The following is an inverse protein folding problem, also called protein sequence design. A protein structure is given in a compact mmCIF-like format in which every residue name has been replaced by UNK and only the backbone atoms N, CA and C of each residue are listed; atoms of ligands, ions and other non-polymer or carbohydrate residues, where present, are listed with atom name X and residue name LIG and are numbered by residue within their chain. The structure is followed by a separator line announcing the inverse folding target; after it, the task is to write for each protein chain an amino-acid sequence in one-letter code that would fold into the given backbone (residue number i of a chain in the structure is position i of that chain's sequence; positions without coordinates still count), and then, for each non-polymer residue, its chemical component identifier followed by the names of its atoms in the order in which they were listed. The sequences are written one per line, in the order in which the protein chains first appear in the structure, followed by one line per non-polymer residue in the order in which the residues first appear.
data_IF_930358849591
#
_entry.id   IF_930358849591
#
_cell.length_a   1.000
_cell.length_b   1.000
_cell.length_c   1.000
_cell.angle_alpha   90.00
_cell.angle_beta   90.00
_cell.angle_gamma   90.00
#
_symmetry.space_group_name_H-M   'P 1'
#
loop_
_entity.id
_entity.type
_entity.pdbx_description
1 polymer ?
#
# COMPACT_ATOMS: atom_id res chain seq x y z
N UNK A 1 -41.55 5.47 9.33
CA UNK A 1 -40.40 6.08 10.03
C UNK A 1 -39.25 7.00 9.38
N UNK A 2 -38.80 7.40 10.10
CA UNK A 2 -38.00 8.91 9.57
C UNK A 2 -36.44 7.58 8.86
N UNK A 3 -35.94 7.84 8.19
CA UNK A 3 -34.97 7.82 7.23
C UNK A 3 -33.51 7.85 7.70
N UNK A 4 -32.82 6.39 8.04
CA UNK A 4 -31.60 6.55 8.87
C UNK A 4 -30.79 8.07 8.61
N UNK A 5 -30.33 8.04 6.91
CA UNK A 5 -29.69 9.48 6.57
C UNK A 5 -30.39 10.69 7.13
N UNK A 6 -31.43 10.87 7.60
CA UNK A 6 -31.61 12.55 7.59
C UNK A 6 -31.61 12.13 9.24
N UNK A 7 -31.61 10.90 10.11
CA UNK A 7 -31.33 10.85 11.68
C UNK A 7 -29.59 11.24 11.64
N UNK A 8 -29.14 10.63 11.33
CA UNK A 8 -27.64 10.92 10.88
C UNK A 8 -27.15 12.73 10.53
N UNK A 9 -27.66 12.81 9.58
CA UNK A 9 -27.62 14.20 8.94
C UNK A 9 -27.49 15.71 9.93
N UNK A 10 -29.07 14.91 10.61
CA UNK A 10 -29.47 15.83 12.10
C UNK A 10 -28.39 15.43 13.29
N UNK A 11 -27.75 14.68 13.80
CA UNK A 11 -26.76 14.45 15.10
C UNK A 11 -26.00 15.19 14.65
N UNK A 12 -25.33 15.52 13.22
CA UNK A 12 -23.83 15.73 12.65
C UNK A 12 -24.17 17.22 12.80
N UNK A 13 -25.10 18.06 12.43
CA UNK A 13 -25.43 19.15 12.53
C UNK A 13 -25.54 19.78 14.01
N UNK A 14 -26.09 19.03 14.71
CA UNK A 14 -26.01 19.42 16.03
C UNK A 14 -24.21 19.22 16.82
N UNK A 15 -23.97 18.62 16.42
CA UNK A 15 -22.36 18.38 16.72
C UNK A 15 -21.64 19.87 16.12
N UNK A 16 -21.36 19.97 14.69
CA UNK A 16 -20.84 20.62 14.14
C UNK A 16 -21.44 22.29 14.63
N UNK A 17 -22.61 22.28 15.01
CA UNK A 17 -22.78 23.43 15.42
C UNK A 17 -22.98 24.19 16.79
N UNK A 18 -22.74 22.76 17.91
CA UNK A 18 -22.36 22.78 19.33
C UNK A 18 -20.76 22.42 19.32
N UNK A 19 -20.39 21.29 20.04
CA UNK A 19 -19.09 20.89 20.64
C UNK A 19 -18.12 21.44 19.29
N UNK A 20 -18.12 21.19 18.30
CA UNK A 20 -17.37 20.76 16.92
C UNK A 20 -17.09 22.06 16.33
N UNK A 21 -17.63 23.25 16.52
CA UNK A 21 -17.78 24.76 16.19
C UNK A 21 -16.74 25.06 15.85
N UNK A 22 -15.97 24.95 14.59
CA UNK A 22 -14.67 25.25 14.56
C UNK A 22 -13.98 26.74 15.17
N UNK A 23 -14.64 27.98 15.56
CA UNK A 23 -14.29 28.84 16.17
C UNK A 23 -13.39 28.63 17.49
N UNK A 24 -14.79 27.33 18.10
CA UNK A 24 -14.16 26.75 19.60
C UNK A 24 -13.47 25.67 19.42
N UNK A 25 -13.05 25.04 17.96
CA UNK A 25 -12.29 24.45 18.06
C UNK A 25 -10.55 25.01 18.35
N UNK A 26 -10.12 26.25 17.33
CA UNK A 26 -9.46 27.17 17.04
C UNK A 26 -9.39 26.90 18.65
N UNK A 27 -10.05 28.10 19.20
CA UNK A 27 -9.48 28.07 20.36
C UNK A 27 -9.15 27.23 21.48
N UNK A 28 -9.59 26.20 21.41
CA UNK A 28 -9.68 25.09 22.64
C UNK A 28 -8.25 24.76 22.04
N UNK A 29 -8.08 24.50 20.93
CA UNK A 29 -6.60 24.24 20.29
C UNK A 29 -5.00 25.66 20.75
N UNK A 30 -5.99 26.58 20.40
CA UNK A 30 -4.32 27.62 20.68
C UNK A 30 -4.48 27.53 22.36
N UNK A 31 -5.29 27.11 23.01
CA UNK A 31 -5.23 26.96 24.51
C UNK A 31 -4.18 26.23 24.59
N UNK A 32 -4.35 25.10 24.05
CA UNK A 32 -3.57 23.65 23.98
C UNK A 32 -2.16 23.86 24.11
N UNK A 33 -1.65 24.76 22.49
CA UNK A 33 -0.84 24.78 22.03
C UNK A 33 0.31 25.97 23.05
N UNK A 34 -0.40 26.54 23.66
CA UNK A 34 -0.09 28.17 24.87
C UNK A 34 0.43 26.89 25.93
N UNK A 35 -0.44 26.12 26.54
CA UNK A 35 0.20 24.88 27.68
C UNK A 35 1.19 24.34 27.15
N UNK A 36 1.36 23.80 26.47
CA UNK A 36 2.61 23.02 25.75
C UNK A 36 3.81 23.37 25.51
N UNK A 37 3.73 25.06 24.55
CA UNK A 37 4.36 25.75 24.11
C UNK A 37 5.93 25.45 25.04
N UNK A 38 6.09 25.61 26.05
CA UNK A 38 7.47 25.52 27.23
C UNK A 38 7.85 24.14 27.04
N UNK A 39 7.30 22.70 27.20
CA UNK A 39 7.33 21.71 27.18
C UNK A 39 8.26 21.42 25.43
N UNK A 40 7.59 21.76 24.73
CA UNK A 40 7.93 21.89 23.19
C UNK A 40 9.34 22.47 23.09
N UNK A 41 9.52 23.49 23.49
CA UNK A 41 10.84 23.92 23.26
C UNK A 41 11.67 23.46 23.79
N UNK A 42 11.77 23.09 25.08
CA UNK A 42 12.70 22.44 25.93
C UNK A 42 13.10 21.29 25.25
N UNK A 43 12.04 20.07 24.59
CA UNK A 43 12.49 18.97 24.08
C UNK A 43 12.91 19.40 22.80
N UNK A 44 12.34 20.52 22.14
CA UNK A 44 13.19 20.86 20.47
C UNK A 44 14.86 21.00 20.91
N UNK A 45 15.14 22.00 21.90
CA UNK A 45 16.33 22.46 22.12
C UNK A 45 17.19 20.90 22.48
N UNK A 46 16.72 19.77 23.49
CA UNK A 46 17.11 18.70 23.51
C UNK A 46 17.55 17.68 22.02
N UNK A 47 16.62 17.79 21.67
CA UNK A 47 16.91 16.79 19.95
C UNK A 47 18.03 17.30 19.54
N UNK A 48 18.11 19.07 19.32
CA UNK A 48 19.15 19.48 18.71
C UNK A 48 20.70 19.10 19.11
N UNK A 49 20.29 19.53 20.34
CA UNK A 49 21.75 19.11 21.70
C UNK A 49 22.30 17.95 21.27
N UNK A 50 21.16 16.67 21.02
CA UNK A 50 21.70 15.86 20.70
C UNK A 50 21.95 15.10 19.66
N UNK A 51 21.85 15.81 18.42
CA UNK A 51 21.60 16.29 16.95
C UNK A 51 21.18 14.43 16.58
N UNK A 52 19.73 14.58 16.87
CA UNK A 52 18.99 13.49 16.93
C UNK A 52 18.05 13.17 15.60
N UNK A 53 18.40 12.43 14.63
CA UNK A 53 17.85 12.00 13.31
C UNK A 53 16.61 11.81 13.82
N UNK A 54 15.87 12.60 13.74
CA UNK A 54 14.18 12.66 14.55
C UNK A 54 13.34 11.11 13.53
N UNK A 55 12.13 10.55 14.13
CA UNK A 55 11.86 9.72 13.66
C UNK A 55 11.40 9.72 12.33
N UNK A 56 12.03 9.14 11.09
CA UNK A 56 11.57 9.33 9.76
C UNK A 56 10.31 9.03 9.53
N UNK A 57 9.27 10.06 8.99
CA UNK A 57 7.86 9.36 8.91
C UNK A 57 7.66 7.92 7.42
N UNK A 58 7.18 7.11 7.73
CA UNK A 58 7.04 6.12 6.87
C UNK A 58 6.64 6.63 5.77
N UNK A 59 8.10 6.30 4.48
CA UNK A 59 7.47 6.69 3.09
C UNK A 59 7.24 8.63 3.01
N UNK A 60 7.52 9.39 3.65
CA UNK A 60 7.96 11.16 3.87
C UNK A 60 6.77 11.25 3.88
N UNK A 61 5.29 10.18 4.29
CA UNK A 61 4.37 11.02 5.12
C UNK A 61 4.20 12.65 5.97
N UNK A 62 4.08 13.68 5.54
CA UNK A 62 3.72 14.46 6.45
C UNK A 62 2.02 14.87 6.74
N UNK A 63 2.09 14.56 7.76
CA UNK A 63 0.06 15.43 8.28
C UNK A 63 -0.34 16.22 8.19
N UNK A 64 -0.96 16.72 7.93
CA UNK A 64 -1.67 18.17 7.77
C UNK A 64 -1.53 18.51 9.00
N UNK A 65 -1.27 20.00 9.03
CA UNK A 65 -1.30 20.76 10.30
C UNK A 65 -2.95 20.69 11.02
N UNK A 66 -2.80 20.70 12.32
CA UNK A 66 -4.26 20.50 13.06
C UNK A 66 -5.46 21.65 12.46
N UNK A 67 -4.61 22.90 12.28
CA UNK A 67 -5.67 24.28 11.87
C UNK A 67 -6.23 23.85 10.21
N UNK A 68 -5.66 23.28 9.55
CA UNK A 68 -5.59 23.10 8.36
C UNK A 68 -6.32 21.88 7.90
N UNK A 69 -6.11 20.87 9.31
CA UNK A 69 -7.72 19.39 9.04
C UNK A 69 -8.74 20.35 9.66
N UNK A 70 -8.88 21.29 10.35
CA UNK A 70 -10.07 21.64 11.36
C UNK A 70 -10.61 22.49 9.63
N UNK A 71 -10.37 23.29 9.04
CA UNK A 71 -10.40 24.16 8.09
C UNK A 71 -11.56 23.18 7.01
N UNK A 72 -10.43 22.23 6.72
CA UNK A 72 -10.85 21.24 5.42
C UNK A 72 -11.78 20.13 5.69
N UNK A 73 -11.85 19.70 6.88
CA UNK A 73 -12.96 19.27 7.70
C UNK A 73 -14.30 20.06 7.71
N UNK A 74 -14.32 20.91 8.67
CA UNK A 74 -15.58 21.77 8.63
C UNK A 74 -16.00 21.76 7.27
N UNK A 75 -15.55 22.13 6.20
CA UNK A 75 -15.53 22.85 4.75
C UNK A 75 -16.34 21.49 4.28
N UNK A 76 -15.97 20.35 4.33
CA UNK A 76 -16.24 18.77 3.83
C UNK A 76 -17.45 18.56 4.42
N UNK A 77 -17.32 18.09 5.95
CA UNK A 77 -19.05 18.36 6.70
C UNK A 77 -19.92 18.77 5.65
N UNK A 78 -19.93 20.39 5.95
CA UNK A 78 -20.80 21.34 5.39
C UNK A 78 -21.21 20.97 3.18
N UNK A 79 -20.45 20.41 2.89
CA UNK A 79 -20.84 19.56 1.74
C UNK A 79 -21.61 18.48 1.87
N UNK A 80 -20.50 17.27 3.13
CA UNK A 80 -21.55 16.61 2.78
C UNK A 80 -23.28 16.74 3.38
N UNK A 81 -23.14 17.65 4.28
CA UNK A 81 -24.64 17.90 4.79
C UNK A 81 -25.85 18.81 3.46
N UNK A 82 -25.13 19.51 2.80
CA UNK A 82 -25.79 19.79 1.41
C UNK A 82 -25.98 19.04 0.61
N UNK A 83 -25.47 17.63 0.24
CA UNK A 83 -25.85 16.40 -0.50
C UNK A 83 -24.54 16.83 -1.72
N UNK A 84 -23.41 18.00 -1.60
CA UNK A 84 -22.79 17.83 -2.58
C UNK A 84 -21.76 16.58 -2.36
N UNK A 85 -20.96 16.34 -0.95
CA UNK A 85 -20.32 14.90 -1.07
C UNK A 85 -21.13 13.95 -0.63
N UNK A 86 -21.05 12.68 -1.13
CA UNK A 86 -20.81 11.60 0.11
C UNK A 86 -20.14 11.67 1.15
N UNK A 87 -20.57 11.56 2.23
CA UNK A 87 -19.58 10.93 3.46
C UNK A 87 -18.41 10.20 3.43
N UNK A 88 -17.07 10.81 3.69
CA UNK A 88 -16.06 9.63 3.50
C UNK A 88 -15.72 8.28 3.92
N UNK A 89 -16.47 7.68 3.20
CA UNK A 89 -16.81 5.72 3.66
C UNK A 89 -15.60 5.66 2.88
N UNK A 90 -14.83 5.18 3.87
CA UNK A 90 -13.33 4.48 3.48
C UNK A 90 -14.08 3.25 2.95
N UNK A 91 -14.00 3.41 1.39
CA UNK A 91 -14.22 2.26 0.38
C UNK A 91 -12.33 1.86 0.39
N UNK A 92 -12.41 0.95 0.63
CA UNK A 92 -10.86 0.05 0.18
C UNK A 92 -11.42 -0.02 -1.35
N UNK A 93 -10.79 1.18 -2.38
CA UNK A 93 -10.69 0.93 -3.48
C UNK A 93 -10.25 0.31 -4.24
N UNK A 94 -10.22 -1.19 -3.60
CA UNK A 94 -9.25 -2.12 -4.25
C UNK A 94 -10.02 -3.44 -3.81
N UNK A 95 -10.39 -4.86 -4.19
CA UNK A 95 -10.52 -5.76 -4.38
C UNK A 95 -9.13 -6.68 -3.38
N UNK A 96 -9.48 -6.94 -2.27
CA UNK A 96 -8.22 -7.51 -1.73
C UNK A 96 -7.69 -6.92 -0.37
N UNK A 97 -8.47 -5.96 0.77
CA UNK A 97 -8.07 -5.67 1.45
C UNK A 97 -6.76 -5.17 1.88
N UNK A 98 -5.38 -5.78 2.74
CA UNK A 98 -4.51 -5.19 3.34
C UNK A 98 -3.32 -5.39 2.01
N UNK A 99 -3.80 -6.21 1.43
CA UNK A 99 -2.61 -6.68 0.08
C UNK A 99 -2.72 -5.82 -1.37
N UNK A 100 -3.98 -5.13 -1.39
CA UNK A 100 -4.55 -4.14 -2.56
C UNK A 100 -3.43 -3.59 -3.03
N UNK A 101 -2.13 -3.03 -2.26
CA UNK A 101 -1.24 -2.22 -2.79
C UNK A 101 -0.22 -2.90 -3.90
N UNK A 102 -0.46 -4.49 -4.11
CA UNK A 102 0.33 -5.38 -4.77
C UNK A 102 -0.59 -5.53 -6.32
N UNK A 103 -1.81 -4.91 -5.88
CA UNK A 103 -2.32 -5.05 -7.11
C UNK A 103 -2.71 -4.01 -8.08
N UNK A 104 -2.00 -2.67 -7.77
CA UNK A 104 -2.28 -1.64 -8.68
C UNK A 104 -1.05 -1.34 -9.13
N UNK A 105 -0.53 -0.98 -10.66
CA UNK A 105 0.29 -0.72 -11.84
C UNK A 105 0.22 -2.47 -11.98
N UNK A 106 1.14 -2.42 -13.24
CA UNK A 106 1.03 -3.15 -14.49
C UNK A 106 1.93 -4.40 -13.84
N UNK A 107 1.69 -5.68 -14.39
CA UNK A 107 2.61 -7.07 -13.50
C UNK A 107 4.01 -6.12 -12.54
N UNK A 108 3.72 -6.29 -11.16
CA UNK A 108 4.65 -5.78 -10.49
C UNK A 108 4.92 -6.94 -9.15
N UNK A 109 6.00 -6.77 -8.39
CA UNK A 109 7.03 -7.57 -7.37
C UNK A 109 5.52 -8.32 -6.38
N UNK A 110 4.57 -7.49 -6.16
CA UNK A 110 3.51 -7.81 -5.45
C UNK A 110 2.68 -8.55 -6.02
N UNK A 111 2.21 -8.56 -7.59
CA UNK A 111 1.67 -9.61 -8.47
C UNK A 111 2.49 -11.23 -8.44
N UNK A 112 3.92 -11.00 -8.52
CA UNK A 112 4.78 -12.09 -8.66
C UNK A 112 4.69 -13.00 -7.55
N UNK A 113 5.05 -12.00 -5.75
CA UNK A 113 4.84 -12.59 -4.80
C UNK A 113 3.40 -13.72 -4.44
N UNK A 114 2.02 -12.90 -5.33
CA UNK A 114 0.97 -13.20 -5.33
C UNK A 114 0.60 -14.83 -5.87
N UNK A 115 1.38 -14.67 -7.06
CA UNK A 115 1.70 -16.02 -7.90
C UNK A 115 2.47 -17.15 -7.45
N UNK A 116 3.25 -16.57 -6.48
CA UNK A 116 4.50 -17.62 -6.16
C UNK A 116 3.60 -18.40 -5.00
N UNK A 117 2.70 -17.45 -4.16
CA UNK A 117 1.92 -18.12 -2.87
C UNK A 117 0.81 -18.90 -3.85
N UNK A 118 -0.04 -18.57 -4.70
CA UNK A 118 -1.13 -18.93 -5.25
C UNK A 118 -0.53 -20.85 -5.56
N UNK A 119 0.66 -20.73 -5.92
CA UNK A 119 1.15 -22.03 -6.73
C UNK A 119 2.11 -22.78 -6.04
N UNK A 120 2.49 -22.19 -4.87
CA UNK A 120 3.62 -22.90 -4.06
C UNK A 120 3.22 -23.26 -3.00
N UNK A 121 2.06 -22.19 -2.00
CA UNK A 121 1.66 -23.19 -0.97
C UNK A 121 0.77 -23.93 -1.00
N UNK A 122 1.62 -25.26 -1.41
CA UNK A 122 0.74 -26.69 -1.37
C UNK A 122 0.01 -27.33 -0.41
N UNK A 123 0.19 -27.23 1.03
CA UNK A 123 -0.64 -27.54 1.83
C UNK A 123 -0.82 -26.24 2.53
N UNK A 124 -1.29 -25.37 2.15
CA UNK A 124 -2.55 -23.80 2.71
C UNK A 124 -1.96 -23.48 3.75
N UNK A 125 -0.83 -23.67 4.36
CA UNK A 125 -0.47 -23.15 5.55
C UNK A 125 0.02 -21.45 5.25
N UNK A 126 0.13 -20.49 4.19
CA UNK A 126 0.17 -19.34 4.03
C UNK A 126 1.45 -18.97 3.87
N UNK A 127 2.34 -20.03 3.93
CA UNK A 127 3.84 -19.76 3.80
C UNK A 127 4.39 -20.80 2.40
N UNK A 128 5.48 -20.97 1.88
CA UNK A 128 6.10 -21.51 1.21
C UNK A 128 7.64 -22.13 1.74
N UNK A 129 7.63 -23.24 2.17
CA UNK A 129 8.69 -24.20 2.62
C UNK A 129 9.54 -24.22 1.57
N UNK A 130 10.87 -24.72 1.56
CA UNK A 130 12.29 -24.92 0.56
C UNK A 130 11.46 -25.85 -0.33
N UNK A 131 10.43 -26.78 -0.35
CA UNK A 131 10.07 -27.93 -1.05
C UNK A 131 9.43 -27.24 -1.81
N UNK A 132 8.38 -26.72 -1.47
CA UNK A 132 7.59 -26.21 -2.19
C UNK A 132 7.71 -25.25 -2.91
N UNK A 133 8.65 -24.06 -2.54
CA UNK A 133 9.62 -23.28 -3.52
C UNK A 133 9.97 -24.17 -4.73
N UNK A 134 11.17 -24.93 -4.20
CA UNK A 134 11.95 -25.84 -5.31
C UNK A 134 11.01 -26.39 -6.09
N UNK A 135 10.28 -27.12 -5.75
CA UNK A 135 9.02 -27.95 -7.10
C UNK A 135 7.80 -27.03 -7.75
N UNK A 136 7.55 -25.80 -7.32
CA UNK A 136 6.91 -25.12 -7.96
C UNK A 136 8.22 -24.40 -9.37
N UNK A 137 9.54 -23.88 -8.79
CA UNK A 137 10.04 -23.58 -9.64
C UNK A 137 10.90 -24.26 -10.85
N UNK A 138 10.66 -25.80 -10.05
CA UNK A 138 10.83 -26.68 -10.73
C UNK A 138 10.07 -27.34 -12.33
N UNK A 139 9.08 -27.11 -11.60
CA UNK A 139 7.44 -27.13 -13.03
C UNK A 139 8.06 -25.65 -13.66
N UNK A 140 8.05 -24.51 -13.19
CA UNK A 140 8.43 -23.31 -14.03
C UNK A 140 9.23 -23.94 -14.95
N UNK A 141 10.31 -24.02 -14.86
CA UNK A 141 11.66 -24.18 -15.74
C UNK A 141 11.44 -25.67 -16.71
N UNK A 142 10.44 -26.44 -15.98
CA UNK A 142 9.99 -27.11 -17.09
C UNK A 142 8.86 -26.90 -18.35
N UNK A 143 8.04 -25.59 -17.83
CA UNK A 143 7.25 -25.12 -18.69
C UNK A 143 7.98 -24.09 -19.69
N UNK A 144 9.19 -23.60 -19.44
CA UNK A 144 9.90 -22.67 -20.06
C UNK A 144 11.06 -23.43 -20.89
N UNK A 145 11.44 -24.03 -20.31
CA UNK A 145 12.30 -24.92 -21.01
C UNK A 145 11.99 -25.68 -22.34
N UNK A 146 11.64 -25.50 -23.26
CA UNK A 146 10.48 -25.89 -24.83
C UNK A 146 11.42 -26.90 -25.22
N UNK A 147 13.02 -26.41 -25.56
CA UNK A 147 13.64 -26.99 -26.10
C UNK A 147 14.67 -27.97 -25.25
N UNK A 148 14.75 -28.32 -24.34
CA UNK A 148 14.94 -29.35 -23.12
C UNK A 148 16.34 -28.83 -23.59
N UNK A 149 16.80 -27.96 -23.36
CA UNK A 149 18.60 -27.34 -23.43
C UNK A 149 18.83 -27.34 -21.50
N UNK A 150 18.19 -27.41 -20.78
CA UNK A 150 18.61 -27.53 -19.55
C UNK A 150 18.65 -26.39 -18.98
N UNK A 151 18.87 -24.56 -19.68
CA UNK A 151 19.29 -23.35 -19.91
C UNK A 151 18.25 -22.52 -19.89
N UNK A 152 18.46 -21.42 -19.95
CA UNK A 152 17.44 -20.44 -19.54
C UNK A 152 17.56 -18.91 -19.58
N UNK A 153 18.73 -18.41 -21.24
CA UNK A 153 18.90 -17.19 -21.58
C UNK A 153 17.51 -15.77 -20.32
N UNK A 154 18.12 -14.59 -20.55
CA UNK A 154 17.11 -13.85 -19.39
C UNK A 154 16.30 -13.43 -20.70
N UNK A 155 16.14 -13.27 -22.17
CA UNK A 155 15.20 -13.23 -23.14
C UNK A 155 14.54 -14.12 -22.97
N UNK A 156 15.06 -15.65 -23.01
CA UNK A 156 13.89 -17.12 -23.46
C UNK A 156 13.20 -16.89 -21.77
N UNK A 157 13.40 -16.61 -20.34
CA UNK A 157 13.22 -16.50 -19.55
C UNK A 157 11.90 -16.06 -19.27
N UNK A 158 12.24 -14.05 -19.44
CA UNK A 158 11.25 -13.38 -19.47
C UNK A 158 10.07 -13.29 -20.65
N UNK A 159 10.40 -13.70 -22.11
CA UNK A 159 9.03 -14.77 -22.97
C UNK A 159 8.41 -15.15 -22.29
N UNK A 160 8.97 -16.56 -21.93
CA UNK A 160 8.52 -17.67 -21.29
C UNK A 160 7.54 -17.74 -20.24
N UNK A 161 7.72 -16.38 -19.12
CA UNK A 161 7.49 -16.38 -17.88
C UNK A 161 6.23 -16.15 -17.62
N UNK A 162 4.95 -15.83 -18.69
CA UNK A 162 3.29 -15.76 -18.65
C UNK A 162 3.33 -17.64 -18.72
N UNK A 163 3.47 -18.55 -19.31
CA UNK A 163 3.23 -19.59 -19.45
C UNK A 163 3.50 -19.97 -18.18
N UNK A 164 4.47 -20.12 -17.68
CA UNK A 164 4.51 -20.76 -16.29
C UNK A 164 3.44 -20.23 -15.45
N UNK A 165 3.29 -19.09 -15.54
CA UNK A 165 2.45 -18.35 -14.05
C UNK A 165 0.81 -18.93 -14.45
N UNK A 166 0.25 -18.75 -15.98
CA UNK A 166 -1.12 -19.25 -16.01
C UNK A 166 -1.24 -20.42 -17.09
N UNK A 167 -0.77 -21.39 -16.63
CA UNK A 167 -0.98 -22.89 -17.14
C UNK A 167 -1.96 -23.78 -17.39
N UNK A 168 -2.90 -22.70 -17.07
CA UNK A 168 -4.17 -23.49 -17.43
C UNK A 168 -5.48 -22.05 -17.28
N UNK A 169 -4.68 -20.94 -17.74
CA UNK A 169 -5.57 -19.65 -17.73
C UNK A 169 -5.74 -18.89 -19.09
N UNK A 170 -6.58 -17.67 -19.12
CA UNK A 170 -6.32 -17.11 -20.20
C UNK A 170 -5.04 -15.59 -19.44
N UNK A 171 -4.44 -16.00 -20.32
CA UNK A 171 -2.98 -15.32 -20.38
C UNK A 171 -3.52 -13.36 -19.92
N UNK A 172 -2.80 -12.71 -19.04
CA UNK A 172 -3.44 -11.43 -18.88
C UNK A 172 -2.67 -10.40 -20.23
N UNK A 173 -3.54 -9.46 -20.19
CA UNK A 173 -3.75 -8.67 -21.32
C UNK A 173 -2.28 -7.54 -20.78
N UNK A 174 -1.42 -7.80 -21.17
CA UNK A 174 -0.25 -6.62 -20.85
C UNK A 174 1.35 -7.81 -21.21
N UNK A 175 2.46 -6.74 -21.55
CA UNK A 175 3.39 -7.14 -21.70
C UNK A 175 4.20 -7.48 -19.84
N UNK A 176 4.73 -8.45 -19.40
CA UNK A 176 5.37 -8.64 -18.20
C UNK A 176 6.75 -7.63 -18.59
N UNK A 177 6.62 -6.49 -17.83
CA UNK A 177 7.86 -5.53 -18.04
C UNK A 177 9.28 -5.84 -18.04
N UNK A 178 9.77 -5.84 -18.42
CA UNK A 178 10.94 -6.49 -18.44
C UNK A 178 12.13 -6.19 -17.22
N UNK A 179 11.65 -4.85 -16.28
CA UNK A 179 12.27 -4.32 -14.61
C UNK A 179 12.27 -5.48 -13.95
N UNK A 180 10.99 -6.19 -14.43
CA UNK A 180 10.54 -6.82 -12.73
C UNK A 180 11.35 -8.64 -13.20
N UNK A 181 11.76 -8.78 -14.04
CA UNK A 181 13.20 -9.87 -13.94
C UNK A 181 14.14 -8.96 -13.80
N UNK A 182 13.94 -8.39 -13.00
CA UNK A 182 15.40 -7.20 -12.16
C UNK A 182 16.45 -7.69 -12.50
N UNK A 183 17.31 -6.62 -12.76
CA UNK A 183 18.90 -7.06 -13.20
C UNK A 183 19.47 -8.07 -12.08
N UNK A 184 18.88 -8.16 -10.77
CA UNK A 184 19.09 -8.72 -9.68
C UNK A 184 19.35 -10.62 -9.89
N UNK A 185 18.44 -10.92 -10.99
CA UNK A 185 18.00 -12.14 -11.17
C UNK A 185 19.33 -12.56 -11.64
N UNK A 186 19.46 -11.98 -12.40
CA UNK A 186 20.30 -12.73 -13.72
C UNK A 186 21.50 -12.40 -13.34
N UNK A 187 22.30 -10.65 -13.13
CA UNK A 187 23.31 -10.23 -12.23
C UNK A 187 24.08 -11.64 -11.44
N UNK A 188 22.77 -12.04 -10.74
CA UNK A 188 23.75 -13.10 -9.83
C UNK A 188 24.00 -14.41 -10.30
N UNK A 189 23.45 -15.06 -11.34
CA UNK A 189 23.65 -16.01 -12.14
C UNK A 189 24.78 -15.87 -12.92
N UNK A 190 24.89 -14.62 -13.85
CA UNK A 190 26.10 -13.97 -14.50
C UNK A 190 27.51 -13.82 -13.33
N UNK A 191 27.29 -13.49 -12.49
CA UNK A 191 28.72 -13.32 -11.49
C UNK A 191 28.93 -14.51 -11.07
N UNK A 192 28.60 -15.89 -11.32
CA UNK A 192 28.75 -17.45 -10.92
C UNK A 192 29.78 -17.99 -12.51
N UNK A 193 29.30 -17.23 -13.24
CA UNK A 193 30.28 -18.02 -14.71
C UNK A 193 31.51 -17.28 -14.53
N UNK A 194 32.59 -17.75 -13.61
CA UNK A 194 33.99 -17.41 -13.70
C UNK A 194 34.18 -19.43 -13.50
N UNK A 195 34.24 -20.63 -14.76
CA UNK A 195 35.34 -20.90 -14.75
C UNK A 195 34.76 -21.17 -16.43
#
# INVERSE_FOLDING_TARGET
MEPVKLRYDKIISQLVEGIFKKEQLIKKFEKLERTILDSRERNTAAIESRNERGYPAPRGYQPLGIREFIDKRTSSIKRQLNGKETGYIFVHGRPGGRLGHLAQGGFGRGRLAMHMLIQGDLNEDKSISKKELFTMLSGWFDVMDREKDGKLNKAAFIKALPDAFFPSGRKPLGRIPEPYVAAGLFSLADSHLLF
#
